data_IF_391534974090
#
_entry.id   IF_391534974090
#
_cell.length_a   1.000
_cell.length_b   1.000
_cell.length_c   1.000
_cell.angle_alpha   90.00
_cell.angle_beta   90.00
_cell.angle_gamma   90.00
#
_symmetry.space_group_name_H-M   'P 1'
#
loop_
_entity.id
_entity.type
_entity.pdbx_description
1 polymer ?
#
# COMPACT_ATOMS: atom_id res chain seq x y z
N UNK A 1 56.60 127.92 76.16
CA UNK A 1 56.45 127.69 75.02
C UNK A 1 56.95 126.22 74.30
N UNK A 2 57.28 125.24 75.16
CA UNK A 2 58.13 123.77 74.99
C UNK A 2 56.83 123.03 74.83
N UNK A 3 55.74 122.86 75.76
CA UNK A 3 54.63 121.80 75.08
C UNK A 3 54.09 122.49 74.14
N UNK A 4 53.49 123.16 73.18
CA UNK A 4 53.21 123.44 72.01
C UNK A 4 54.04 123.22 70.87
N UNK A 5 55.33 122.74 71.26
CA UNK A 5 55.65 122.14 69.94
C UNK A 5 56.20 120.37 70.02
N UNK A 6 55.81 120.17 71.39
CA UNK A 6 55.74 118.32 71.27
C UNK A 6 54.45 118.24 70.60
N UNK A 7 53.15 118.77 71.21
CA UNK A 7 51.97 118.70 70.48
C UNK A 7 52.00 118.57 68.98
N UNK A 8 52.78 119.49 68.67
CA UNK A 8 52.67 119.52 67.17
C UNK A 8 53.39 118.69 66.52
N UNK A 9 54.82 117.85 66.94
CA UNK A 9 55.57 116.69 66.44
C UNK A 9 54.30 115.18 66.90
N UNK A 10 53.83 115.03 67.92
CA UNK A 10 53.45 114.25 68.24
C UNK A 10 51.70 114.15 66.93
N UNK A 11 51.50 115.17 66.90
CA UNK A 11 49.97 115.45 66.13
C UNK A 11 50.64 114.93 64.38
N UNK A 12 52.56 115.49 63.57
CA UNK A 12 52.56 115.19 62.69
C UNK A 12 52.85 113.09 61.97
N UNK A 13 53.55 112.58 63.76
CA UNK A 13 53.59 111.37 63.82
C UNK A 13 52.60 110.70 63.38
N UNK A 14 51.53 111.15 64.58
CA UNK A 14 50.02 110.47 63.96
C UNK A 14 49.42 110.66 62.32
N UNK A 15 49.58 111.63 62.11
CA UNK A 15 48.97 111.98 60.29
C UNK A 15 50.09 110.73 60.03
N UNK A 16 51.55 110.74 60.23
CA UNK A 16 52.46 109.62 59.23
C UNK A 16 51.87 108.26 59.43
N UNK A 17 51.66 107.65 61.09
CA UNK A 17 51.24 106.73 60.90
C UNK A 17 49.89 106.30 59.85
N UNK A 18 48.58 107.28 60.30
CA UNK A 18 47.53 107.69 59.09
C UNK A 18 48.29 107.57 57.65
N UNK A 19 48.68 107.62 56.99
CA UNK A 19 49.53 107.61 55.87
C UNK A 19 49.85 106.46 55.67
N UNK A 20 50.61 105.89 56.20
CA UNK A 20 51.44 104.91 55.81
C UNK A 20 50.29 103.51 56.70
N UNK A 21 49.05 103.55 57.40
CA UNK A 21 48.26 102.59 56.94
C UNK A 21 47.15 102.55 55.80
N UNK A 22 47.58 103.75 55.36
CA UNK A 22 46.24 104.29 54.22
C UNK A 22 46.67 103.56 52.73
N UNK A 23 48.49 103.85 53.12
CA UNK A 23 49.24 102.91 51.84
C UNK A 23 49.18 101.78 51.95
N UNK A 24 49.18 101.00 53.02
CA UNK A 24 48.94 99.58 53.18
C UNK A 24 47.84 99.04 52.79
N UNK A 25 46.92 99.99 53.38
CA UNK A 25 45.16 98.92 52.71
C UNK A 25 45.05 99.61 51.80
N UNK A 26 45.91 100.47 50.38
CA UNK A 26 45.39 100.57 49.25
C UNK A 26 46.35 98.88 48.71
N UNK A 27 47.77 98.94 49.42
CA UNK A 27 48.18 97.98 48.51
C UNK A 27 47.80 96.76 48.97
N UNK A 28 47.50 96.32 49.74
CA UNK A 28 46.28 94.84 50.15
C UNK A 28 44.94 95.07 49.42
N UNK A 29 44.45 95.94 49.21
CA UNK A 29 43.22 96.20 48.41
C UNK A 29 43.46 95.89 46.77
N UNK A 30 45.08 96.25 46.49
CA UNK A 30 45.54 96.43 44.93
C UNK A 30 45.28 94.91 44.60
N UNK A 31 46.12 93.97 45.32
CA UNK A 31 46.45 92.46 46.05
C UNK A 31 45.09 91.87 45.92
N UNK A 32 44.33 91.96 47.06
CA UNK A 32 42.76 91.37 46.97
C UNK A 32 42.43 91.41 45.31
N UNK A 33 42.02 92.64 44.79
CA UNK A 33 42.12 93.16 43.28
C UNK A 33 42.50 92.00 42.17
N UNK A 34 43.85 91.92 42.34
CA UNK A 34 44.83 91.11 40.89
C UNK A 34 43.99 89.72 41.48
N UNK A 35 44.16 89.30 42.69
CA UNK A 35 43.67 88.01 43.31
C UNK A 35 42.21 87.75 42.93
N UNK A 36 41.49 88.46 42.90
CA UNK A 36 39.92 88.42 42.06
C UNK A 36 39.99 88.56 40.99
N UNK A 37 40.45 88.84 40.30
CA UNK A 37 40.71 88.88 38.85
C UNK A 37 41.02 88.08 38.13
N UNK A 38 42.28 87.22 38.80
CA UNK A 38 42.63 86.04 38.17
C UNK A 38 42.01 84.95 38.73
N UNK A 39 41.44 84.77 39.66
CA UNK A 39 40.28 83.95 40.13
C UNK A 39 39.10 83.71 38.87
N UNK A 40 38.33 84.90 39.04
CA UNK A 40 37.32 85.52 37.51
C UNK A 40 37.91 84.86 36.21
N UNK A 41 38.99 85.19 36.16
CA UNK A 41 39.95 84.84 34.42
C UNK A 41 39.68 82.87 34.89
N UNK A 42 40.14 82.16 35.74
CA UNK A 42 40.21 81.17 36.19
C UNK A 42 38.65 80.38 35.75
N UNK A 43 37.56 81.37 36.58
CA UNK A 43 36.20 80.64 36.61
C UNK A 43 35.43 80.61 34.89
N UNK A 44 35.75 81.68 34.02
CA UNK A 44 35.64 82.05 32.98
C UNK A 44 36.34 81.49 31.62
N UNK A 45 37.50 81.00 31.77
CA UNK A 45 38.11 79.48 31.42
C UNK A 45 37.52 78.39 31.66
N UNK A 46 37.13 77.98 32.39
CA UNK A 46 36.50 76.40 33.12
C UNK A 46 35.02 76.31 32.85
N UNK A 47 34.07 77.89 32.52
CA UNK A 47 32.83 78.38 32.15
C UNK A 47 32.90 77.58 30.18
N UNK A 48 34.05 78.00 29.71
CA UNK A 48 34.38 78.23 28.43
C UNK A 48 34.48 77.03 27.87
N UNK A 49 35.24 76.01 28.74
CA UNK A 49 36.14 74.79 28.30
C UNK A 49 34.24 73.80 28.91
N UNK A 50 33.15 74.06 29.70
CA UNK A 50 32.30 73.44 30.60
C UNK A 50 31.11 73.66 28.77
N UNK A 51 30.94 74.74 28.51
CA UNK A 51 30.20 74.66 27.33
C UNK A 51 30.60 74.46 26.35
N UNK A 52 32.15 74.15 25.98
CA UNK A 52 32.49 73.37 24.32
C UNK A 52 32.46 71.73 24.76
N UNK A 53 32.54 71.23 25.80
CA UNK A 53 32.16 69.70 26.20
C UNK A 53 30.67 70.00 26.03
N UNK A 54 29.91 70.66 26.53
CA UNK A 54 28.30 70.32 26.37
C UNK A 54 28.35 70.38 25.24
N UNK A 55 28.62 71.38 23.90
CA UNK A 55 28.26 71.16 22.37
C UNK A 55 28.87 70.14 22.08
N UNK A 56 29.83 69.52 21.97
CA UNK A 56 30.41 68.03 22.09
C UNK A 56 29.61 66.53 22.35
N UNK A 57 29.04 66.65 23.78
CA UNK A 57 27.39 65.81 24.25
C UNK A 57 26.60 66.05 23.38
N UNK A 58 25.83 67.32 22.92
CA UNK A 58 24.95 67.79 22.41
C UNK A 58 24.93 67.12 21.00
N UNK A 59 26.20 67.29 20.05
CA UNK A 59 26.36 66.11 18.61
C UNK A 59 26.55 64.75 18.80
N UNK A 60 27.31 64.75 19.81
CA UNK A 60 27.13 62.95 20.42
C UNK A 60 25.96 62.13 20.28
N UNK A 61 24.80 63.17 21.00
CA UNK A 61 23.26 62.59 21.05
C UNK A 61 22.83 62.87 20.27
N UNK A 62 23.13 63.98 19.05
CA UNK A 62 22.33 63.94 17.68
C UNK A 62 23.00 62.86 17.08
N UNK A 63 23.82 62.86 16.93
CA UNK A 63 24.49 61.11 16.05
C UNK A 63 23.89 59.94 16.25
N UNK A 64 23.83 59.82 17.95
CA UNK A 64 23.19 58.59 18.18
C UNK A 64 21.68 58.22 18.00
N UNK A 65 21.28 59.56 18.03
CA UNK A 65 19.38 59.90 17.37
C UNK A 65 19.29 59.16 16.02
N UNK A 66 20.48 59.33 15.16
CA UNK A 66 20.11 59.39 13.36
C UNK A 66 20.53 58.07 13.72
N UNK A 67 21.58 57.56 14.16
CA UNK A 67 21.80 55.97 13.85
C UNK A 67 20.74 54.90 14.11
N UNK A 68 20.44 55.38 15.80
CA UNK A 68 19.25 54.19 15.78
C UNK A 68 18.04 54.79 14.98
N UNK A 69 17.33 55.91 14.51
CA UNK A 69 16.37 56.29 13.42
C UNK A 69 16.57 55.11 12.30
N UNK A 70 18.02 55.21 11.38
CA UNK A 70 18.36 54.42 10.84
C UNK A 70 18.05 53.33 10.78
N UNK A 71 18.57 52.59 12.17
CA UNK A 71 18.54 51.10 12.20
C UNK A 71 17.33 50.66 12.40
N UNK A 72 16.43 51.50 13.17
CA UNK A 72 14.70 51.18 13.35
C UNK A 72 13.99 50.91 12.11
N UNK A 73 14.40 51.77 11.15
CA UNK A 73 14.07 52.15 9.36
C UNK A 73 14.38 50.50 8.82
N UNK A 74 15.69 50.02 8.79
CA UNK A 74 16.30 48.80 8.40
C UNK A 74 15.54 47.87 8.97
N UNK A 75 15.32 47.49 9.89
CA UNK A 75 14.53 46.73 10.79
C UNK A 75 12.89 46.97 10.49
N UNK A 76 12.72 47.68 10.38
CA UNK A 76 10.95 47.96 9.95
C UNK A 76 10.97 46.95 8.36
N UNK A 77 12.00 47.83 7.28
CA UNK A 77 11.84 46.80 6.60
C UNK A 77 12.09 45.38 5.93
N UNK A 78 12.85 44.83 7.14
CA UNK A 78 13.15 43.04 7.05
C UNK A 78 11.94 43.26 7.86
N UNK A 79 11.17 43.51 8.53
CA UNK A 79 9.44 42.99 9.01
C UNK A 79 9.19 43.08 8.07
N UNK A 80 8.93 43.81 7.06
CA UNK A 80 7.97 43.67 5.73
C UNK A 80 8.58 42.74 4.93
N UNK A 81 9.85 42.57 4.47
CA UNK A 81 10.28 41.64 3.39
C UNK A 81 9.60 40.44 4.14
N UNK A 82 10.16 39.99 5.98
CA UNK A 82 9.56 38.59 6.16
C UNK A 82 7.92 38.39 6.45
N UNK A 83 7.46 39.55 6.44
CA UNK A 83 5.87 39.11 6.37
C UNK A 83 5.68 38.76 5.04
N UNK A 84 6.21 39.55 3.83
CA UNK A 84 5.85 39.37 2.34
C UNK A 84 6.30 37.38 2.82
N UNK A 85 7.42 37.11 2.63
CA UNK A 85 7.98 35.95 2.47
C UNK A 85 7.46 34.89 3.18
N UNK A 86 6.45 35.35 4.37
CA UNK A 86 5.25 34.72 4.96
C UNK A 86 4.23 34.38 4.94
N UNK A 87 3.76 35.45 3.72
CA UNK A 87 2.32 35.06 3.13
C UNK A 87 2.40 34.17 1.98
N UNK A 88 3.37 34.69 0.99
CA UNK A 88 3.73 33.79 0.24
C UNK A 88 4.34 31.99 0.22
N UNK A 89 4.36 31.73 1.48
CA UNK A 89 4.97 29.93 1.87
C UNK A 89 3.59 29.66 2.35
N UNK A 90 2.57 30.66 2.95
CA UNK A 90 0.95 30.53 3.69
C UNK A 90 0.15 29.90 2.18
N UNK A 91 0.96 30.69 1.37
CA UNK A 91 0.17 30.70 -0.14
C UNK A 91 0.29 28.97 -0.71
N UNK A 92 1.86 28.70 -0.67
CA UNK A 92 2.34 27.72 -1.12
C UNK A 92 1.60 26.47 -1.01
N UNK A 93 1.83 26.89 0.19
CA UNK A 93 1.22 25.39 1.45
C UNK A 93 0.13 24.97 0.94
N UNK A 94 -1.27 26.42 0.92
CA UNK A 94 -2.25 25.59 0.45
C UNK A 94 -2.64 25.46 -0.86
N UNK A 95 -1.98 25.67 -1.60
CA UNK A 95 -1.78 24.70 -3.10
C UNK A 95 -1.22 23.82 -3.36
N UNK A 96 -0.65 23.60 -2.44
CA UNK A 96 0.07 21.67 -2.02
C UNK A 96 -0.76 21.25 -1.57
N UNK A 97 -1.69 21.29 -0.52
CA UNK A 97 -2.91 20.58 0.27
C UNK A 97 -3.91 20.18 -0.82
N UNK A 98 -4.38 21.55 -1.61
CA UNK A 98 -4.94 21.17 -2.40
C UNK A 98 -5.09 19.91 -3.55
N UNK A 99 -3.49 20.40 -4.01
CA UNK A 99 -2.93 19.25 -4.99
C UNK A 99 -2.68 17.86 -4.45
N UNK A 100 -2.75 17.82 -3.03
CA UNK A 100 -2.52 16.39 -2.50
C UNK A 100 -4.13 15.69 -2.38
N UNK A 101 -4.76 16.65 -2.28
CA UNK A 101 -6.54 16.42 -2.21
C UNK A 101 -7.00 16.01 -3.27
N UNK A 102 -6.57 16.56 -4.40
CA UNK A 102 -6.75 16.17 -5.45
C UNK A 102 -6.35 15.41 -5.99
N UNK A 103 -5.13 14.57 -5.71
CA UNK A 103 -4.44 13.19 -5.95
C UNK A 103 -4.92 12.32 -5.66
N UNK A 104 -4.78 12.56 -4.06
CA UNK A 104 -5.94 11.55 -3.34
C UNK A 104 -7.21 10.92 -3.18
N UNK A 105 -8.05 12.10 -4.01
CA UNK A 105 -9.50 11.33 -4.54
C UNK A 105 -9.49 10.92 -5.91
N UNK A 106 -8.30 11.26 -7.03
CA UNK A 106 -8.04 9.86 -8.00
C UNK A 106 -8.08 8.68 -8.23
N UNK A 107 -7.11 8.80 -6.75
CA UNK A 107 -6.85 7.18 -6.29
C UNK A 107 -7.58 6.80 -5.85
N UNK A 108 -7.97 7.27 -5.03
CA UNK A 108 -9.50 6.81 -4.26
C UNK A 108 -10.26 5.84 -5.13
N UNK A 109 -10.54 7.30 -6.44
CA UNK A 109 -11.97 6.41 -7.55
C UNK A 109 -11.19 5.63 -8.23
N UNK A 110 -10.28 5.67 -8.88
CA UNK A 110 -9.12 4.67 -9.42
C UNK A 110 -9.21 3.16 -8.47
N UNK A 111 -8.85 2.96 -7.35
CA UNK A 111 -9.28 1.42 -6.53
C UNK A 111 -10.60 1.21 -6.65
N UNK A 112 -11.67 2.24 -6.13
CA UNK A 112 -12.94 1.86 -6.17
C UNK A 112 -13.32 0.77 -7.54
N UNK A 113 -13.19 1.33 -8.89
CA UNK A 113 -13.18 0.80 -10.13
C UNK A 113 -12.80 -0.29 -9.99
N UNK A 114 -11.24 -0.68 -9.92
CA UNK A 114 -10.66 -1.80 -9.88
C UNK A 114 -11.42 -3.01 -8.71
N UNK A 115 -11.72 -2.18 -7.73
CA UNK A 115 -12.47 -3.57 -6.60
C UNK A 115 -13.97 -4.12 -7.21
N UNK A 116 -14.63 -3.21 -8.06
CA UNK A 116 -15.88 -3.34 -8.93
C UNK A 116 -15.62 -4.30 -9.91
N UNK A 117 -14.77 -4.17 -10.61
CA UNK A 117 -14.44 -5.22 -11.53
C UNK A 117 -13.78 -6.56 -11.15
N UNK A 118 -13.02 -6.53 -9.81
CA UNK A 118 -12.28 -7.64 -9.01
C UNK A 118 -13.70 -8.51 -8.75
N UNK A 119 -14.91 -7.76 -8.31
CA UNK A 119 -15.98 -8.02 -7.81
C UNK A 119 -16.56 -8.62 -8.81
N UNK A 120 -16.77 -8.39 -9.91
CA UNK A 120 -17.49 -9.38 -11.08
C UNK A 120 -16.56 -10.61 -11.69
N UNK A 121 -15.70 -10.22 -11.64
CA UNK A 121 -14.87 -11.43 -12.28
C UNK A 121 -14.80 -12.28 -11.43
N UNK A 122 -15.04 -12.11 -10.14
CA UNK A 122 -14.93 -13.68 -9.10
C UNK A 122 -16.72 -14.34 -9.18
N UNK A 123 -17.34 -13.37 -9.42
CA UNK A 123 -18.76 -13.41 -9.29
C UNK A 123 -18.75 -14.63 -10.60
N UNK A 124 -18.79 -14.07 -11.46
CA UNK A 124 -18.56 -14.73 -12.94
C UNK A 124 -18.08 -15.92 -12.90
N UNK A 125 -16.54 -15.95 -12.32
CA UNK A 125 -16.16 -17.43 -12.31
C UNK A 125 -16.63 -18.28 -11.55
N UNK A 126 -17.59 -17.71 -10.15
CA UNK A 126 -18.21 -18.57 -8.97
C UNK A 126 -19.37 -19.30 -10.00
N UNK A 127 -19.87 -18.70 -11.24
CA UNK A 127 -21.31 -18.62 -11.59
C UNK A 127 -20.83 -20.54 -12.65
N UNK A 128 -19.75 -19.86 -13.33
CA UNK A 128 -19.11 -20.63 -14.35
C UNK A 128 -18.88 -22.43 -13.93
N UNK A 129 -18.41 -21.99 -12.58
CA UNK A 129 -17.74 -23.65 -11.65
C UNK A 129 -18.62 -24.34 -11.71
N UNK A 130 -19.75 -23.43 -10.93
CA UNK A 130 -21.30 -24.03 -10.26
C UNK A 130 -21.86 -24.92 -11.89
N UNK A 131 -21.69 -24.41 -12.61
CA UNK A 131 -22.11 -25.40 -14.29
C UNK A 131 -21.51 -26.65 -14.65
N UNK A 132 -20.37 -26.27 -13.96
CA UNK A 132 -19.08 -27.62 -14.83
C UNK A 132 -19.43 -28.96 -13.85
N UNK A 133 -19.30 -28.44 -12.03
CA UNK A 133 -19.42 -29.40 -10.67
C UNK A 133 -20.83 -30.01 -11.03
N UNK A 134 -22.02 -29.38 -11.56
CA UNK A 134 -23.06 -30.38 -12.07
C UNK A 134 -23.55 -31.13 -13.13
N UNK A 135 -22.54 -30.88 -14.41
CA UNK A 135 -22.38 -31.13 -15.23
C UNK A 135 -22.19 -32.73 -15.04
N UNK A 136 -20.81 -32.74 -13.98
CA UNK A 136 -20.07 -33.96 -13.84
C UNK A 136 -20.17 -34.83 -13.33
N UNK A 137 -21.47 -34.69 -11.72
CA UNK A 137 -21.81 -35.23 -11.02
C UNK A 137 -23.22 -36.41 -11.50
N UNK A 138 -23.30 -35.81 -12.08
CA UNK A 138 -25.04 -36.10 -12.75
C UNK A 138 -24.75 -37.88 -13.79
N UNK A 139 -23.38 -37.45 -14.14
CA UNK A 139 -23.08 -39.12 -15.26
C UNK A 139 -22.79 -40.13 -14.20
N UNK A 140 -21.86 -40.31 -13.21
CA UNK A 140 -21.59 -41.28 -12.68
C UNK A 140 -22.47 -41.59 -11.55
N UNK A 141 -23.31 -41.14 -10.78
CA UNK A 141 -24.90 -41.44 -10.07
C UNK A 141 -25.47 -42.52 -11.06
N UNK A 142 -25.74 -42.21 -12.10
CA UNK A 142 -26.58 -42.77 -13.50
C UNK A 142 -26.17 -44.13 -13.99
N UNK A 143 -24.55 -44.19 -13.91
CA UNK A 143 -24.18 -45.36 -14.02
C UNK A 143 -23.83 -46.47 -13.06
N UNK A 144 -23.32 -45.90 -12.03
CA UNK A 144 -23.72 -46.66 -10.54
C UNK A 144 -24.69 -47.40 -10.20
N UNK A 145 -25.91 -45.92 -10.58
CA UNK A 145 -27.61 -46.95 -10.42
C UNK A 145 -28.03 -47.98 -11.19
N UNK A 146 -27.71 -47.97 -12.37
CA UNK A 146 -27.58 -48.89 -13.99
C UNK A 146 -26.64 -50.03 -13.53
N UNK A 147 -25.91 -49.72 -13.03
CA UNK A 147 -24.93 -51.35 -12.82
C UNK A 147 -25.40 -52.16 -11.40
N UNK A 148 -25.85 -51.07 -10.59
CA UNK A 148 -26.48 -52.18 -9.15
C UNK A 148 -27.42 -53.00 -9.36
N UNK A 149 -27.77 -52.62 -10.68
CA UNK A 149 -29.16 -53.67 -11.42
C UNK A 149 -28.74 -54.89 -11.50
N UNK A 150 -27.47 -55.29 -11.54
CA UNK A 150 -26.89 -56.86 -12.62
C UNK A 150 -26.46 -57.56 -11.37
N UNK A 151 -26.73 -58.50 -11.60
CA UNK A 151 -25.71 -59.73 -10.41
C UNK A 151 -24.47 -59.89 -10.57
N UNK A 152 -24.03 -59.55 -11.33
CA UNK A 152 -22.57 -59.61 -11.70
C UNK A 152 -22.20 -58.24 -12.75
N UNK A 153 -21.58 -57.45 -12.59
CA UNK A 153 -20.71 -56.12 -13.41
C UNK A 153 -19.52 -55.93 -14.12
N UNK A 154 -18.82 -55.65 -14.96
CA UNK A 154 -17.73 -55.42 -14.76
C UNK A 154 -16.84 -54.65 -16.23
N UNK A 155 -16.16 -53.52 -15.86
CA UNK A 155 -16.03 -52.48 -16.97
C UNK A 155 -14.04 -53.06 -17.46
N UNK A 156 -14.36 -53.62 -18.34
CA UNK A 156 -13.29 -54.17 -19.00
C UNK A 156 -12.59 -53.19 -19.98
N UNK A 157 -11.45 -52.67 -20.09
CA UNK A 157 -10.35 -51.91 -20.96
C UNK A 157 -9.54 -52.17 -21.65
N UNK A 158 -9.71 -52.68 -22.98
CA UNK A 158 -9.02 -53.58 -24.41
C UNK A 158 -7.70 -53.03 -24.01
N UNK A 159 -7.25 -52.21 -23.78
CA UNK A 159 -5.64 -51.94 -23.38
C UNK A 159 -4.71 -53.03 -22.80
N UNK A 160 -5.48 -53.74 -22.36
CA UNK A 160 -4.57 -54.45 -20.39
C UNK A 160 -3.85 -55.76 -20.92
N UNK A 161 -3.32 -56.59 -19.95
CA UNK A 161 -2.83 -57.50 -20.46
C UNK A 161 -3.35 -58.72 -20.52
N UNK A 162 -4.91 -58.49 -20.46
CA UNK A 162 -5.95 -59.48 -20.47
C UNK A 162 -6.61 -59.56 -21.62
N UNK A 163 -6.28 -60.32 -22.48
CA UNK A 163 -7.41 -60.75 -23.69
C UNK A 163 -8.31 -60.77 -23.45
N UNK A 164 -9.37 -61.76 -22.71
CA UNK A 164 -10.42 -62.36 -22.36
C UNK A 164 -11.26 -61.94 -21.27
N UNK A 165 -12.24 -62.19 -21.04
CA UNK A 165 -13.32 -61.99 -19.69
C UNK A 165 -13.90 -63.49 -19.59
N UNK A 166 -14.71 -63.50 -18.48
CA UNK A 166 -15.34 -65.29 -18.42
C UNK A 166 -16.27 -64.11 -17.87
N UNK A 167 -17.72 -64.77 -18.21
CA UNK A 167 -19.12 -64.95 -18.16
C UNK A 167 -19.52 -66.80 -16.91
N UNK A 168 -19.91 -66.14 -15.69
CA UNK A 168 -20.17 -67.10 -15.11
C UNK A 168 -21.51 -67.70 -15.24
N UNK A 169 -22.04 -68.78 -15.77
CA UNK A 169 -23.21 -69.54 -16.01
C UNK A 169 -24.00 -69.80 -14.81
N UNK A 170 -24.56 -69.14 -14.26
CA UNK A 170 -25.12 -68.98 -12.80
C UNK A 170 -26.55 -69.22 -13.08
N UNK A 171 -27.47 -69.75 -12.38
CA UNK A 171 -28.58 -70.06 -12.81
C UNK A 171 -29.39 -68.49 -12.15
N UNK A 172 -30.50 -68.00 -12.63
CA UNK A 172 -31.25 -66.41 -11.94
C UNK A 172 -30.11 -65.23 -12.43
N UNK A 173 -29.36 -65.38 -12.98
CA UNK A 173 -28.14 -64.30 -13.33
C UNK A 173 -28.62 -63.20 -14.35
N UNK A 174 -27.93 -61.75 -14.16
CA UNK A 174 -28.34 -60.98 -14.99
C UNK A 174 -27.02 -60.73 -14.64
N UNK A 175 -26.13 -60.07 -15.63
CA UNK A 175 -24.94 -60.03 -15.80
C UNK A 175 -24.06 -58.72 -16.94
N UNK A 176 -24.05 -57.82 -16.80
CA UNK A 176 -23.36 -56.99 -17.96
C UNK A 176 -22.19 -56.59 -17.99
N UNK A 177 -21.44 -56.74 -18.91
CA UNK A 177 -19.73 -56.67 -19.07
C UNK A 177 -19.58 -55.72 -20.27
N UNK A 178 -19.07 -54.73 -19.97
CA UNK A 178 -18.62 -53.87 -20.41
C UNK A 178 -17.17 -53.84 -21.11
N UNK A 179 -17.26 -53.93 -22.54
CA UNK A 179 -15.73 -53.56 -23.27
C UNK A 179 -15.41 -52.22 -23.63
N UNK A 180 -14.66 -51.56 -23.15
CA UNK A 180 -14.38 -50.32 -23.62
C UNK A 180 -12.59 -50.00 -24.20
N UNK A 181 -13.12 -49.23 -25.15
CA UNK A 181 -11.29 -48.72 -25.83
C UNK A 181 -10.60 -47.81 -24.71
N UNK A 182 -9.45 -48.20 -25.00
CA UNK A 182 -8.41 -47.30 -24.28
C UNK A 182 -8.63 -45.97 -25.31
N UNK A 183 -8.24 -46.11 -26.47
CA UNK A 183 -8.98 -45.00 -27.26
C UNK A 183 -9.76 -44.89 -27.96
N UNK A 184 -10.76 -43.92 -27.68
CA UNK A 184 -11.84 -43.71 -28.65
C UNK A 184 -12.42 -43.76 -30.19
N UNK A 185 -11.00 -43.82 -30.58
CA UNK A 185 -10.80 -43.90 -32.51
C UNK A 185 -10.70 -45.14 -32.39
N UNK A 186 -10.70 -46.74 -32.17
CA UNK A 186 -10.43 -47.35 -32.25
C UNK A 186 -11.27 -48.82 -32.08
N UNK A 187 -11.26 -49.67 -32.93
CA UNK A 187 -12.37 -51.07 -32.84
C UNK A 187 -11.56 -51.84 -32.46
N UNK A 188 -12.61 -52.78 -31.66
CA UNK A 188 -12.64 -53.77 -30.44
C UNK A 188 -12.94 -55.03 -31.69
N UNK A 189 -11.95 -56.13 -31.44
CA UNK A 189 -12.44 -57.16 -31.88
C UNK A 189 -13.15 -58.37 -31.20
N UNK A 190 -14.10 -58.92 -30.82
CA UNK A 190 -14.30 -59.84 -30.11
C UNK A 190 -15.15 -61.51 -30.61
N UNK A 191 -14.31 -62.87 -29.94
CA UNK A 191 -15.16 -63.89 -29.94
C UNK A 191 -15.06 -64.91 -28.88
N UNK A 192 -15.57 -65.83 -29.10
CA UNK A 192 -15.28 -67.29 -28.10
C UNK A 192 -15.32 -68.50 -28.92
N UNK A 193 -14.28 -69.28 -28.26
CA UNK A 193 -14.19 -70.19 -28.63
C UNK A 193 -15.81 -71.76 -28.82
N UNK A 194 -16.18 -71.54 -28.17
CA UNK A 194 -17.24 -72.62 -27.28
C UNK A 194 -18.25 -71.18 -27.39
N UNK A 195 -20.01 -71.99 -27.50
CA UNK A 195 -20.91 -70.95 -27.04
C UNK A 195 -21.90 -71.86 -27.51
N UNK A 196 -22.24 -72.22 -25.71
CA UNK A 196 -23.68 -72.65 -25.73
C UNK A 196 -24.87 -72.45 -24.70
N UNK A 197 -25.91 -72.13 -25.05
CA UNK A 197 -27.00 -71.41 -23.96
C UNK A 197 -27.81 -72.40 -23.49
N UNK A 198 -29.01 -72.27 -22.77
CA UNK A 198 -30.10 -73.27 -22.59
C UNK A 198 -31.02 -72.29 -23.93
N UNK A 199 -31.76 -72.99 -25.02
CA UNK A 199 -32.19 -72.31 -26.17
C UNK A 199 -33.28 -71.79 -25.63
N UNK A 200 -34.30 -72.16 -24.97
CA UNK A 200 -35.69 -71.54 -24.92
C UNK A 200 -35.60 -70.37 -23.89
N UNK A 201 -34.48 -69.75 -23.14
CA UNK A 201 -34.65 -68.78 -21.78
C UNK A 201 -33.65 -68.47 -21.62
N UNK A 202 -32.69 -68.69 -21.91
CA UNK A 202 -30.70 -67.96 -21.57
C UNK A 202 -30.04 -67.56 -23.09
N UNK A 203 -29.52 -66.27 -23.04
CA UNK A 203 -29.09 -65.87 -23.86
C UNK A 203 -28.35 -64.66 -23.40
N UNK A 204 -27.51 -64.42 -24.10
CA UNK A 204 -26.13 -63.51 -24.12
C UNK A 204 -26.64 -62.04 -25.61
N UNK A 205 -26.97 -60.86 -25.14
CA UNK A 205 -27.28 -59.75 -25.80
C UNK A 205 -25.95 -59.25 -25.93
N UNK A 206 -25.57 -58.55 -27.23
CA UNK A 206 -24.53 -57.98 -27.51
C UNK A 206 -24.45 -57.09 -28.01
N UNK A 207 -24.29 -55.53 -27.26
CA UNK A 207 -24.65 -54.33 -28.52
C UNK A 207 -23.67 -53.39 -28.66
N UNK A 208 -23.80 -52.88 -29.90
CA UNK A 208 -22.58 -52.28 -30.18
C UNK A 208 -23.29 -51.52 -31.47
N UNK A 209 -23.00 -50.25 -30.71
CA UNK A 209 -23.41 -48.78 -30.84
C UNK A 209 -24.90 -48.95 -31.33
N UNK A 210 -25.53 -48.75 -32.06
CA UNK A 210 -26.93 -49.32 -31.99
C UNK A 210 -27.62 -50.35 -32.54
N UNK A 211 -26.52 -51.27 -32.55
CA UNK A 211 -26.94 -52.83 -32.88
C UNK A 211 -27.19 -53.56 -31.62
N UNK A 212 -27.71 -54.31 -31.74
CA UNK A 212 -28.14 -55.42 -30.23
C UNK A 212 -28.23 -56.74 -31.25
N UNK A 213 -27.52 -57.70 -30.95
CA UNK A 213 -27.12 -58.93 -31.23
C UNK A 213 -27.42 -59.98 -30.31
N UNK A 214 -28.90 -61.03 -30.78
CA UNK A 214 -29.14 -61.85 -29.22
C UNK A 214 -28.67 -63.41 -29.82
N UNK A 215 -27.43 -63.82 -28.91
CA UNK A 215 -26.59 -65.13 -29.09
C UNK A 215 -27.45 -66.44 -28.09
N UNK A 216 -27.75 -67.39 -28.29
CA UNK A 216 -28.97 -68.85 -27.93
C UNK A 216 -28.39 -69.80 -28.77
N UNK A 217 -28.23 -70.91 -27.37
CA UNK A 217 -28.16 -72.24 -27.76
C UNK A 217 -26.53 -72.52 -28.44
N UNK A 218 -26.52 -73.28 -29.38
CA UNK A 218 -25.01 -73.60 -29.74
C UNK A 218 -24.96 -72.60 -31.22
N UNK A 219 -25.23 -71.21 -30.89
CA UNK A 219 -25.25 -70.19 -32.02
C UNK A 219 -23.58 -69.81 -32.34
N UNK A 220 -23.16 -70.10 -33.86
CA UNK A 220 -21.88 -70.42 -34.46
C UNK A 220 -21.63 -69.12 -35.24
N UNK A 221 -22.14 -67.91 -34.55
CA UNK A 221 -22.07 -66.38 -35.36
C UNK A 221 -20.76 -65.87 -34.14
N UNK A 222 -20.62 -66.37 -32.99
CA UNK A 222 -19.98 -65.76 -32.48
C UNK A 222 -18.35 -66.12 -31.82
N UNK A 223 -18.72 -67.68 -33.03
CA UNK A 223 -17.34 -68.17 -32.89
C UNK A 223 -16.22 -67.58 -33.81
N UNK A 224 -16.67 -66.81 -34.92
CA UNK A 224 -15.77 -66.18 -35.59
C UNK A 224 -15.65 -64.80 -34.99
N UNK A 225 -14.60 -63.69 -35.44
CA UNK A 225 -14.01 -62.62 -35.45
C UNK A 225 -14.79 -61.74 -35.94
N UNK A 226 -15.32 -60.94 -34.56
CA UNK A 226 -16.84 -60.02 -35.20
C UNK A 226 -15.57 -58.80 -34.39
N UNK A 227 -15.84 -57.88 -35.86
CA UNK A 227 -15.15 -56.47 -35.07
C UNK A 227 -16.17 -55.35 -34.99
N UNK A 228 -16.07 -54.81 -34.15
CA UNK A 228 -17.05 -53.75 -33.57
C UNK A 228 -17.43 -52.67 -34.60
N UNK A 229 -18.77 -51.64 -34.62
CA UNK A 229 -18.86 -50.77 -34.71
C UNK A 229 -18.48 -49.45 -34.04
N UNK A 230 -18.64 -49.86 -32.81
CA UNK A 230 -18.48 -48.38 -31.64
C UNK A 230 -16.98 -48.74 -31.09
N UNK A 231 -16.32 -47.87 -29.92
CA UNK A 231 -15.25 -48.02 -29.06
C UNK A 231 -15.56 -48.52 -27.89
N UNK A 232 -16.97 -49.04 -27.68
CA UNK A 232 -17.55 -49.46 -26.55
C UNK A 232 -18.10 -50.51 -27.33
N UNK A 233 -18.62 -52.22 -26.63
CA UNK A 233 -19.65 -53.11 -26.72
C UNK A 233 -19.44 -53.47 -25.31
N UNK A 234 -21.00 -53.51 -25.16
CA UNK A 234 -21.54 -54.29 -24.00
C UNK A 234 -22.36 -55.44 -24.55
N UNK A 235 -22.31 -56.50 -23.16
CA UNK A 235 -22.70 -57.86 -23.08
C UNK A 235 -23.30 -58.01 -22.13
N UNK A 236 -24.69 -58.49 -22.36
CA UNK A 236 -25.78 -58.56 -21.16
C UNK A 236 -26.17 -60.21 -21.10
N UNK A 237 -25.55 -60.59 -20.31
CA UNK A 237 -25.90 -62.16 -20.02
C UNK A 237 -27.15 -62.43 -19.40
N UNK A 238 -28.38 -63.17 -19.37
CA UNK A 238 -29.12 -63.27 -18.54
C UNK A 238 -29.90 -65.11 -18.56
N UNK A 239 -29.80 -65.96 -17.66
CA UNK A 239 -29.97 -67.20 -17.28
C UNK A 239 -31.39 -66.97 -16.36
N UNK A 240 -32.27 -67.99 -16.70
CA UNK A 240 -33.37 -68.58 -15.82
C UNK A 240 -32.87 -69.50 -14.76
N UNK A 241 -34.08 -69.44 -13.77
CA UNK A 241 -33.72 -69.92 -12.39
C UNK A 241 -33.34 -71.99 -12.54
N UNK A 242 -33.49 -72.60 -14.05
CA UNK A 242 -32.81 -73.47 -14.31
C UNK A 242 -31.16 -73.90 -15.10
N UNK A 243 -31.05 -75.37 -15.04
CA UNK A 243 -30.03 -75.68 -16.63
C UNK A 243 -29.04 -74.75 -16.38
N UNK A 244 -27.79 -75.00 -15.83
CA UNK A 244 -26.52 -74.72 -16.49
C UNK A 244 -25.42 -75.09 -17.45
N UNK A 245 -25.06 -74.50 -18.19
CA UNK A 245 -24.56 -74.86 -19.29
C UNK A 245 -22.57 -74.25 -19.06
N UNK A 246 -21.88 -74.46 -19.86
CA UNK A 246 -20.39 -74.14 -19.78
C UNK A 246 -20.65 -72.65 -19.30
N UNK A 247 -19.51 -72.11 -18.82
CA UNK A 247 -19.32 -71.04 -18.60
C UNK A 247 -18.63 -69.71 -20.07
N UNK A 248 -18.75 -68.60 -20.35
CA UNK A 248 -18.78 -68.09 -21.52
C UNK A 248 -17.68 -67.63 -21.23
N UNK A 249 -16.34 -67.60 -22.46
CA UNK A 249 -15.32 -67.40 -22.31
C UNK A 249 -15.15 -65.94 -23.75
N UNK A 250 -15.44 -64.84 -23.26
CA UNK A 250 -15.37 -63.99 -24.66
C UNK A 250 -13.74 -63.01 -25.05
N UNK A 251 -13.43 -63.63 -25.73
CA UNK A 251 -12.25 -63.22 -25.63
C UNK A 251 -11.90 -61.37 -26.81
N UNK A 252 -11.34 -60.81 -27.33
CA UNK A 252 -11.14 -59.89 -27.49
C UNK A 252 -9.47 -58.89 -27.58
N UNK A 253 -9.30 -58.10 -28.16
CA UNK A 253 -8.45 -57.18 -28.82
C UNK A 253 -8.90 -55.62 -29.58
N UNK A 254 -7.45 -55.01 -29.49
CA UNK A 254 -7.75 -53.64 -29.94
C UNK A 254 -7.56 -53.37 -31.44
N UNK A 255 -8.25 -53.27 -32.20
CA UNK A 255 -7.66 -53.06 -33.37
C UNK A 255 -6.76 -51.29 -33.66
#
# INVERSE_FOLDING_TARGET
>A
MSESFDNQRQLIENIRNVDSRIDNFENESESFHDWLSSKLQIIEKKQSEMEAKQREIIELYKVLLSNSSQNNQKFAQLIDTIEKKLANIESDLKQEKQTQNNATSKLTQSMENLSSKVTKIAQDLKSNLHEIVYNANFSSFLLDAIYSRFACHDLIQTGSTKISFLITYKPHSDCLFVLRSKNSSKRIQYWTDTFETEECCDYLQVADGLEVKDYRGQDKRLLTRLTSKSSIVYFYFHSDQSVEKNNIVIKFSEL
#
